data_IF_329016561528
#
_entry.id   IF_329016561528
#
_cell.length_a   1.000
_cell.length_b   1.000
_cell.length_c   1.000
_cell.angle_alpha   90.00
_cell.angle_beta   90.00
_cell.angle_gamma   90.00
#
_symmetry.space_group_name_H-M   'P 1'
#
loop_
_entity.id
_entity.type
_entity.pdbx_description
1 polymer ?
#
# COMPACT_ATOMS: atom_id res chain seq x y z
N UNK A 1 -4.69 -17.28 16.69
CA UNK A 1 -5.14 -17.39 15.40
C UNK A 1 -6.21 -15.79 15.43
N UNK A 2 -6.27 -14.47 14.93
CA UNK A 2 -6.94 -13.28 15.29
C UNK A 2 -8.13 -13.62 14.64
N UNK A 3 -9.23 -13.22 15.70
CA UNK A 3 -10.44 -12.71 14.90
C UNK A 3 -11.05 -11.47 14.74
N UNK A 4 -10.83 -10.95 13.65
CA UNK A 4 -10.55 -9.66 12.48
C UNK A 4 -12.50 -9.48 12.01
N UNK A 5 -12.76 -8.14 12.26
CA UNK A 5 -13.32 -7.41 11.06
C UNK A 5 -12.96 -6.97 10.28
N UNK A 6 -13.84 -7.23 8.90
CA UNK A 6 -13.48 -6.48 7.70
C UNK A 6 -14.34 -5.25 7.71
N UNK A 7 -13.75 -3.96 7.06
CA UNK A 7 -14.86 -2.87 7.07
C UNK A 7 -14.44 -2.35 5.30
N UNK A 8 -15.43 -2.53 5.26
CA UNK A 8 -15.73 -2.37 3.65
C UNK A 8 -15.51 -3.34 2.76
N UNK A 9 -16.90 -3.88 1.91
CA UNK A 9 -17.19 -5.25 1.51
C UNK A 9 -17.29 -5.34 -0.10
N UNK A 10 -16.76 -3.90 -0.53
CA UNK A 10 -16.46 -3.56 -2.23
C UNK A 10 -15.68 -4.70 -3.10
N UNK A 11 -15.13 -4.54 -3.81
CA UNK A 11 -14.17 -4.98 -4.88
C UNK A 11 -12.90 -5.46 -4.03
N UNK A 12 -12.09 -4.60 -3.25
CA UNK A 12 -10.79 -4.72 -2.67
C UNK A 12 -11.35 -5.81 -1.56
N UNK A 13 -12.41 -5.45 -0.53
CA UNK A 13 -12.45 -6.25 0.32
C UNK A 13 -13.07 -7.49 0.14
N UNK A 14 -13.59 -7.84 -0.51
CA UNK A 14 -14.00 -9.25 -1.25
C UNK A 14 -12.83 -9.99 -1.68
N UNK A 15 -11.40 -9.17 -2.18
CA UNK A 15 -10.71 -10.12 -2.26
C UNK A 15 -9.79 -10.12 -0.96
N UNK A 16 -9.74 -9.55 -0.23
CA UNK A 16 -9.01 -10.43 0.77
C UNK A 16 -9.92 -11.33 1.80
N UNK A 17 -11.15 -11.08 1.77
CA UNK A 17 -12.61 -12.67 2.42
C UNK A 17 -12.00 -13.74 1.08
N UNK A 18 -11.94 -13.64 -0.04
CA UNK A 18 -11.54 -15.03 -0.50
C UNK A 18 -10.04 -14.78 -0.45
N UNK A 19 -8.91 -14.46 0.21
CA UNK A 19 -7.37 -14.21 0.16
C UNK A 19 -7.79 -15.39 1.90
N UNK A 20 -8.57 -14.99 2.56
CA UNK A 20 -8.10 -15.00 3.82
C UNK A 20 -9.17 -16.25 4.61
N UNK A 21 -10.29 -15.88 4.61
CA UNK A 21 -11.42 -16.87 4.73
C UNK A 21 -11.26 -18.22 4.44
N UNK A 22 -11.12 -19.37 5.61
CA UNK A 22 -10.86 -20.47 5.51
C UNK A 22 -9.57 -21.19 5.01
N UNK A 23 -8.56 -20.27 4.53
CA UNK A 23 -7.35 -20.55 3.87
C UNK A 23 -6.33 -20.02 4.74
N UNK A 24 -6.66 -18.76 5.65
CA UNK A 24 -5.22 -18.30 6.65
C UNK A 24 -5.42 -19.05 8.25
N UNK A 25 -4.34 -19.43 8.49
CA UNK A 25 -4.34 -19.74 9.93
C UNK A 25 -3.97 -19.27 11.32
N UNK A 26 -3.60 -18.04 10.60
CA UNK A 26 -3.51 -16.87 11.45
C UNK A 26 -4.50 -15.75 11.79
N UNK A 27 -4.96 -15.51 10.72
CA UNK A 27 -6.63 -14.78 11.10
C UNK A 27 -7.92 -14.65 10.18
N UNK A 28 -8.79 -14.28 10.74
CA UNK A 28 -10.53 -14.54 9.63
C UNK A 28 -10.75 -13.60 10.66
N UNK A 29 -12.29 -13.53 9.45
CA UNK A 29 -13.19 -12.62 9.87
C UNK A 29 -14.68 -13.00 10.54
N UNK A 30 -14.70 -12.49 11.41
CA UNK A 30 -15.97 -12.98 12.15
C UNK A 30 -16.44 -11.31 12.27
N UNK A 31 -16.64 -10.75 11.62
CA UNK A 31 -17.62 -10.04 11.36
C UNK A 31 -17.12 -8.60 9.99
N UNK A 32 -18.41 -8.89 9.31
CA UNK A 32 -17.95 -7.75 7.92
C UNK A 32 -19.24 -6.82 8.05
N UNK A 33 -18.38 -5.41 7.55
CA UNK A 33 -18.94 -4.22 7.71
C UNK A 33 -19.28 -3.13 6.76
N UNK A 34 -20.59 -3.31 6.16
CA UNK A 34 -20.37 -2.39 4.98
C UNK A 34 -21.75 -1.30 5.10
N UNK A 35 -21.74 -0.24 4.60
CA UNK A 35 -22.86 0.73 4.77
C UNK A 35 -23.97 0.45 3.68
N UNK A 36 -23.79 -1.07 2.72
CA UNK A 36 -24.71 -1.45 1.72
C UNK A 36 -25.34 -2.83 2.71
N UNK A 37 -26.37 -2.81 3.50
CA UNK A 37 -26.78 -3.93 4.44
C UNK A 37 -26.37 -5.37 3.61
N UNK A 38 -27.52 -5.32 2.76
CA UNK A 38 -27.76 -6.21 1.41
C UNK A 38 -26.22 -6.91 0.93
N UNK A 39 -25.21 -6.25 0.56
CA UNK A 39 -23.78 -6.56 0.66
C UNK A 39 -23.67 -7.30 1.91
N UNK A 40 -23.47 -7.03 2.71
CA UNK A 40 -22.61 -7.68 3.74
C UNK A 40 -23.70 -8.70 4.37
N UNK A 41 -24.73 -9.09 4.37
CA UNK A 41 -25.79 -9.93 4.61
C UNK A 41 -25.25 -11.59 3.53
N UNK A 42 -25.06 -10.98 2.08
CA UNK A 42 -24.83 -11.82 0.95
C UNK A 42 -23.30 -12.64 0.92
N UNK A 43 -22.31 -11.59 1.88
CA UNK A 43 -21.12 -12.20 1.61
C UNK A 43 -21.07 -12.94 2.96
N UNK A 44 -21.94 -12.68 4.40
CA UNK A 44 -21.95 -13.17 5.63
C UNK A 44 -22.42 -14.64 5.42
N UNK A 45 -23.38 -15.04 4.51
CA UNK A 45 -23.51 -15.85 4.26
C UNK A 45 -22.67 -17.13 3.58
N UNK A 46 -22.00 -16.31 2.39
CA UNK A 46 -21.12 -16.84 2.03
C UNK A 46 -19.42 -17.84 2.81
N UNK A 47 -19.22 -16.29 3.41
CA UNK A 47 -18.14 -16.72 3.99
C UNK A 47 -18.19 -16.95 5.99
N UNK A 48 -19.25 -17.24 6.67
CA UNK A 48 -19.81 -17.38 7.45
C UNK A 48 -19.46 -16.48 9.16
N UNK A 49 -18.96 -14.94 8.49
CA UNK A 49 -19.12 -13.95 9.71
C UNK A 49 -20.70 -13.30 9.85
N UNK A 50 -20.33 -12.43 11.05
CA UNK A 50 -21.43 -11.66 11.44
C UNK A 50 -21.75 -10.13 10.28
N UNK A 51 -22.31 -10.11 9.82
CA UNK A 51 -22.94 -8.46 9.11
C UNK A 51 -23.43 -7.38 9.99
N UNK A 52 -22.94 -6.45 10.02
CA UNK A 52 -23.25 -5.05 10.28
C UNK A 52 -22.92 -3.82 9.20
N UNK A 53 -24.09 -2.94 9.21
CA UNK A 53 -23.50 -1.63 8.39
C UNK A 53 -22.76 -0.32 9.58
N UNK A 54 -22.60 -0.87 10.97
CA UNK A 54 -22.12 -0.09 11.78
C UNK A 54 -20.65 -0.37 12.21
N UNK A 55 -19.41 0.33 11.93
CA UNK A 55 -18.61 0.27 12.62
C UNK A 55 -17.92 -0.08 13.75
N UNK A 56 -19.85 1.26 14.71
CA UNK A 56 -19.22 1.14 16.01
C UNK A 56 -19.74 -0.43 16.67
N UNK A 57 -20.54 -0.84 16.25
CA UNK A 57 -20.90 -2.13 16.11
C UNK A 57 -19.45 -3.22 16.51
N UNK A 58 -18.72 -3.21 15.18
CA UNK A 58 -17.33 -4.16 15.24
C UNK A 58 -16.35 -3.55 16.45
N UNK A 59 -16.23 -2.17 16.51
CA UNK A 59 -15.60 -1.84 18.01
C UNK A 59 -15.90 -2.19 18.96
N UNK A 60 -17.58 -2.12 19.57
CA UNK A 60 -18.00 -2.21 20.80
C UNK A 60 -17.80 -4.15 21.13
N UNK A 61 -18.01 -4.87 19.49
CA UNK A 61 -17.87 -6.34 19.90
C UNK A 61 -16.44 -7.08 20.57
N UNK A 62 -16.27 -7.49 21.72
CA UNK A 62 -15.48 -8.02 22.27
C UNK A 62 -14.66 -9.32 21.46
N UNK A 63 -15.77 -10.15 20.72
CA UNK A 63 -15.43 -11.40 19.82
C UNK A 63 -14.52 -10.38 18.73
N UNK A 64 -14.36 -9.15 18.35
CA UNK A 64 -13.28 -8.37 17.60
C UNK A 64 -12.44 -8.11 18.28
N UNK A 65 -11.32 -8.71 17.73
CA UNK A 65 -9.87 -8.55 18.17
C UNK A 65 -8.72 -7.45 17.38
N UNK A 66 -9.38 -7.36 16.25
CA UNK A 66 -8.22 -6.67 15.13
C UNK A 66 -9.52 -6.28 14.05
N UNK A 67 -9.07 -4.96 13.34
CA UNK A 67 -9.85 -4.59 12.21
C UNK A 67 -9.19 -4.51 11.00
N UNK A 68 -9.60 -5.04 10.03
CA UNK A 68 -9.25 -4.44 8.72
C UNK A 68 -9.68 -3.62 7.90
N UNK A 69 -9.45 -2.36 7.26
CA UNK A 69 -9.96 -1.01 6.65
C UNK A 69 -9.80 -0.80 5.55
N UNK A 70 -10.86 -0.71 4.47
CA UNK A 70 -10.91 -1.79 3.15
C UNK A 70 -11.77 -0.35 2.38
N UNK A 71 -12.43 1.01 3.11
CA UNK A 71 -13.02 1.97 2.92
C UNK A 71 -12.47 3.01 1.85
N UNK A 72 -13.49 3.79 1.95
CA UNK A 72 -12.70 5.28 1.16
C UNK A 72 -11.91 6.19 1.82
N UNK A 73 -10.68 6.44 1.03
CA UNK A 73 -9.44 7.17 1.73
C UNK A 73 -9.63 8.14 2.51
N UNK A 74 -10.47 8.86 2.31
CA UNK A 74 -11.19 10.16 3.65
C UNK A 74 -11.51 9.73 4.55
N UNK A 75 -12.07 7.95 4.80
CA UNK A 75 -12.66 7.64 6.30
C UNK A 75 -11.71 7.17 6.83
N UNK A 76 -10.22 6.84 6.29
CA UNK A 76 -9.02 6.39 6.78
C UNK A 76 -8.61 6.70 8.28
N UNK A 77 -8.84 8.27 8.31
CA UNK A 77 -8.43 8.70 9.45
C UNK A 77 -8.91 8.78 10.59
N UNK A 78 -10.10 8.46 10.65
CA UNK A 78 -11.26 8.95 11.79
C UNK A 78 -11.67 7.13 11.62
N UNK A 79 -11.09 6.30 11.21
CA UNK A 79 -11.54 5.11 11.22
C UNK A 79 -10.41 4.76 12.14
N UNK A 80 -9.07 4.56 12.05
CA UNK A 80 -8.14 4.51 12.61
C UNK A 80 -8.00 4.55 14.03
N UNK A 81 -8.55 5.98 14.22
CA UNK A 81 -8.34 6.78 15.25
C UNK A 81 -9.88 6.30 16.37
N UNK A 82 -10.61 5.73 15.71
CA UNK A 82 -11.82 5.00 16.56
C UNK A 82 -11.42 3.92 16.88
N UNK A 83 -10.75 3.03 15.93
CA UNK A 83 -10.10 1.29 16.58
C UNK A 83 -8.82 1.65 17.54
N UNK A 84 -7.55 2.83 17.47
CA UNK A 84 -6.99 3.43 18.39
C UNK A 84 -7.56 3.41 20.18
N UNK A 85 -8.65 4.06 19.92
CA UNK A 85 -9.91 4.34 21.00
C UNK A 85 -10.00 3.55 21.76
N UNK A 86 -10.73 2.35 20.69
CA UNK A 86 -11.33 1.11 21.61
C UNK A 86 -10.32 0.00 21.66
N UNK A 87 -8.63 0.37 21.68
CA UNK A 87 -7.75 -0.22 22.12
C UNK A 87 -7.51 -1.90 20.79
N UNK A 88 -8.27 -1.47 19.52
CA UNK A 88 -8.16 -2.44 18.83
C UNK A 88 -7.42 -2.39 17.56
N UNK A 89 -5.95 -3.25 17.88
CA UNK A 89 -4.69 -3.59 16.17
C UNK A 89 -5.67 -2.66 15.16
N UNK A 90 -5.20 -2.17 14.31
CA UNK A 90 -6.15 -2.33 12.95
C UNK A 90 -4.97 -2.08 11.70
N UNK A 91 -5.48 -2.55 10.97
CA UNK A 91 -4.94 -2.72 9.30
C UNK A 91 -5.62 -1.66 8.09
N UNK A 92 -4.79 -0.74 7.94
CA UNK A 92 -5.91 0.36 6.99
C UNK A 92 -4.86 -0.18 5.46
N UNK A 93 -5.85 0.02 4.39
CA UNK A 93 -5.58 -0.21 3.14
C UNK A 93 -4.78 1.20 2.52
N UNK A 94 -4.22 1.24 1.85
CA UNK A 94 -3.68 1.80 0.95
C UNK A 94 -4.37 2.94 0.11
N UNK A 95 -4.08 4.05 0.16
CA UNK A 95 -3.07 5.36 0.58
C UNK A 95 -3.50 5.10 2.22
N UNK A 96 -2.47 4.97 3.11
CA UNK A 96 -2.83 5.30 4.65
C UNK A 96 -3.99 6.25 4.99
N UNK A 97 -3.32 7.71 4.02
CA UNK A 97 -4.15 8.94 3.75
C UNK A 97 -3.49 9.52 2.92
N UNK A 98 -4.62 10.53 2.42
CA UNK A 98 -4.02 11.40 1.70
C UNK A 98 -3.05 12.68 1.58
N UNK A 99 -2.75 12.82 2.91
CA UNK A 99 -1.97 13.74 3.57
C UNK A 99 -0.86 13.83 4.70
N UNK A 100 0.26 14.11 4.58
CA UNK A 100 1.07 13.60 5.87
C UNK A 100 0.46 14.15 7.23
N UNK A 101 0.17 14.72 7.62
CA UNK A 101 -0.31 15.57 8.96
C UNK A 101 -1.73 13.76 8.97
N UNK A 102 -2.44 13.66 8.51
CA UNK A 102 -3.21 12.66 8.41
C UNK A 102 -2.95 11.25 9.30
N UNK A 103 -1.48 11.01 8.34
CA UNK A 103 -0.84 9.72 8.60
C UNK A 103 -0.31 10.05 9.83
N UNK A 104 0.47 11.01 10.11
CA UNK A 104 1.04 11.23 11.54
C UNK A 104 0.11 11.05 12.86
N UNK A 105 -1.14 11.94 12.62
CA UNK A 105 -2.28 11.61 13.90
C UNK A 105 -2.24 10.26 13.75
N UNK A 106 -2.81 9.34 12.80
CA UNK A 106 -3.17 7.98 12.30
C UNK A 106 -2.17 6.97 13.77
N UNK A 107 -0.51 7.30 13.08
CA UNK A 107 0.70 6.83 13.13
C UNK A 107 0.69 6.94 15.13
N UNK A 108 0.49 8.51 15.67
CA UNK A 108 0.41 8.66 16.95
C UNK A 108 -0.65 8.42 18.15
N UNK A 109 -1.80 7.98 17.39
CA UNK A 109 -2.84 7.59 18.03
C UNK A 109 -2.52 6.05 18.19
N UNK A 110 -2.52 5.26 17.06
CA UNK A 110 -2.17 3.94 17.06
C UNK A 110 -0.78 3.70 18.50
N UNK A 111 0.37 4.41 18.02
CA UNK A 111 1.50 4.37 19.07
C UNK A 111 1.22 4.64 20.49
N UNK A 112 -0.13 5.75 20.82
CA UNK A 112 0.09 6.31 22.19
C UNK A 112 -1.23 5.31 22.85
N UNK A 113 -2.32 4.17 21.80
CA UNK A 113 -3.22 3.58 22.65
C UNK A 113 -2.49 2.13 22.60
N UNK A 114 -0.79 1.98 22.22
CA UNK A 114 0.06 0.59 22.34
C UNK A 114 -0.56 -0.54 21.11
N UNK A 115 -1.38 0.09 20.10
CA UNK A 115 -1.59 -0.87 19.14
C UNK A 115 -1.36 -1.17 17.74
N UNK A 116 -1.56 -2.34 17.41
CA UNK A 116 -0.25 -2.50 15.72
C UNK A 116 -1.40 -1.35 14.88
N UNK A 117 -0.58 -0.92 13.99
CA UNK A 117 -0.76 -0.04 12.84
C UNK A 117 -0.33 -1.28 11.67
N UNK A 118 -0.91 -1.40 10.41
CA UNK A 118 -0.88 -2.39 9.62
C UNK A 118 -0.90 -1.38 8.44
N UNK A 119 -0.13 -1.46 7.24
CA UNK A 119 -0.40 -0.58 5.95
C UNK A 119 -0.46 -2.03 4.57
N UNK A 120 -1.65 -1.14 3.62
CA UNK A 120 -1.83 -2.15 3.33
C UNK A 120 -1.58 -2.10 1.57
N UNK A 121 0.60 -2.31 1.90
CA UNK A 121 1.15 -2.49 0.61
C UNK A 121 1.42 -4.06 0.20
N UNK A 122 0.71 -4.44 -0.42
CA UNK A 122 0.45 -6.14 -0.71
C UNK A 122 1.44 -6.31 -2.07
N UNK A 123 2.32 -5.41 -2.42
CA UNK A 123 2.95 -5.50 -3.24
C UNK A 123 4.76 -5.60 -2.45
N UNK A 124 4.74 -5.56 -1.20
CA UNK A 124 5.61 -5.55 -0.51
C UNK A 124 6.46 -6.94 -0.51
N UNK A 125 5.14 -8.01 -0.24
CA UNK A 125 4.87 -9.28 -0.67
C UNK A 125 5.16 -10.19 -1.77
N UNK A 126 5.15 -9.83 -2.80
CA UNK A 126 5.27 -10.48 -3.77
C UNK A 126 7.05 -10.81 -3.83
N UNK A 127 6.88 -12.34 -4.21
CA UNK A 127 8.03 -13.46 -4.11
C UNK A 127 9.57 -12.12 -4.80
N UNK A 128 9.44 -11.75 -6.04
CA UNK A 128 9.85 -10.87 -6.98
C UNK A 128 10.35 -9.53 -6.03
N UNK A 129 9.68 -8.86 -5.26
CA UNK A 129 9.75 -7.46 -4.41
C UNK A 129 10.44 -8.05 -3.07
N UNK A 130 10.08 -9.39 -2.35
CA UNK A 130 11.29 -9.84 -1.55
C UNK A 130 12.24 -10.25 -1.82
N UNK A 131 12.55 -10.74 -3.07
CA UNK A 131 14.34 -11.50 -3.58
C UNK A 131 14.40 -9.81 -4.09
N UNK A 132 14.12 -9.29 -4.46
CA UNK A 132 14.82 -7.56 -5.01
C UNK A 132 15.35 -7.62 -3.59
N UNK A 133 14.22 -6.85 -2.69
CA UNK A 133 14.62 -6.57 -1.28
C UNK A 133 16.14 -7.31 -0.82
N UNK A 134 15.89 -8.63 -0.88
CA UNK A 134 17.19 -9.34 -0.36
C UNK A 134 18.49 -8.86 -0.62
N UNK A 135 18.39 -9.00 -2.30
CA UNK A 135 19.67 -8.65 -3.24
C UNK A 135 20.30 -7.48 -2.69
N UNK A 136 19.69 -6.09 -2.42
CA UNK A 136 19.98 -4.78 -2.45
C UNK A 136 20.08 -4.74 -0.61
N UNK A 137 19.79 -5.97 0.39
CA UNK A 137 20.30 -5.57 1.73
C UNK A 137 21.37 -6.81 1.75
N UNK A 138 21.44 -7.40 1.36
CA UNK A 138 22.77 -8.75 0.67
C UNK A 138 23.75 -7.39 0.07
N UNK A 139 23.97 -6.21 -0.06
CA UNK A 139 24.61 -5.72 -0.55
C UNK A 139 25.15 -5.94 -1.76
N UNK A 140 24.89 -6.94 -2.62
CA UNK A 140 25.40 -7.69 -3.82
C UNK A 140 24.99 -6.01 -4.77
N UNK A 141 24.13 -5.56 -4.96
CA UNK A 141 24.37 -4.19 -6.08
C UNK A 141 25.33 -3.17 -5.55
N UNK A 142 25.93 -3.36 -4.03
CA UNK A 142 26.62 -1.95 -4.09
C UNK A 142 25.96 -0.61 -3.38
N UNK A 143 26.55 0.53 -3.63
CA UNK A 143 25.65 1.82 -3.43
C UNK A 143 24.52 1.91 -4.54
N UNK A 144 23.27 2.07 -4.12
CA UNK A 144 22.16 2.15 -5.25
C UNK A 144 22.41 3.74 -5.59
N UNK A 145 22.36 3.59 -6.98
CA UNK A 145 22.61 4.99 -7.77
C UNK A 145 21.61 5.71 -8.17
N UNK A 146 20.53 4.48 -8.65
CA UNK A 146 19.11 4.74 -9.60
C UNK A 146 18.28 3.96 -9.60
N UNK A 147 16.98 4.24 -9.15
CA UNK A 147 15.65 3.58 -9.60
C UNK A 147 14.63 3.55 -10.87
N UNK A 148 14.37 2.33 -11.19
CA UNK A 148 13.30 2.46 -12.30
C UNK A 148 12.04 1.91 -11.81
N UNK A 149 10.74 2.77 -11.86
CA UNK A 149 9.57 1.57 -11.60
C UNK A 149 8.18 2.07 -12.75
N UNK A 150 7.50 1.03 -12.84
CA UNK A 150 6.51 0.84 -13.83
C UNK A 150 5.01 0.01 -13.40
N UNK A 151 4.24 0.92 -13.44
CA UNK A 151 2.82 -0.05 -13.43
C UNK A 151 2.01 0.29 -13.86
N UNK A 152 1.86 -0.47 -15.22
CA UNK A 152 0.97 -0.18 -15.73
C UNK A 152 -0.43 -0.81 -15.50
N UNK A 153 -1.96 -0.72 -15.93
CA UNK A 153 -2.97 -1.71 -15.49
C UNK A 153 -4.08 -0.91 -15.99
N UNK A 154 -4.62 -1.53 -16.85
CA UNK A 154 -6.07 -0.84 -17.47
C UNK A 154 -7.26 -1.49 -16.75
N UNK A 155 -7.04 -1.97 -15.35
CA UNK A 155 -8.47 -1.96 -15.01
C UNK A 155 -8.81 -0.84 -14.41
N UNK A 156 -7.73 0.09 -13.89
CA UNK A 156 -7.43 1.12 -13.07
C UNK A 156 -8.29 2.42 -13.73
N UNK A 157 -8.81 1.65 -15.18
CA UNK A 157 -10.23 3.14 -16.10
C UNK A 157 -11.03 2.78 -16.26
N UNK A 158 -11.04 1.22 -16.13
CA UNK A 158 -12.54 0.24 -15.96
C UNK A 158 -13.49 0.00 -14.65
N UNK A 159 -12.82 1.41 -13.62
CA UNK A 159 -13.31 1.47 -12.30
C UNK A 159 -15.00 1.98 -12.43
N UNK A 160 -15.75 1.42 -12.65
CA UNK A 160 -17.05 2.14 -13.18
C UNK A 160 -17.94 2.70 -11.77
N UNK A 161 -17.72 4.08 -11.52
CA UNK A 161 -18.66 4.34 -10.50
C UNK A 161 -18.20 4.54 -9.43
N UNK A 162 -18.88 5.64 -7.90
CA UNK A 162 -18.87 5.54 -6.55
C UNK A 162 -17.26 6.14 -6.68
N UNK A 163 -16.76 6.44 -5.54
CA UNK A 163 -16.30 7.08 -4.80
C UNK A 163 -14.32 7.16 -4.86
N UNK A 164 -14.11 6.20 -6.02
CA UNK A 164 -12.73 6.30 -6.36
C UNK A 164 -12.62 7.27 -7.74
N UNK A 165 -13.94 7.91 -8.39
CA UNK A 165 -14.07 8.42 -9.77
C UNK A 165 -13.68 9.89 -9.05
N UNK A 166 -14.05 10.19 -7.49
CA UNK A 166 -14.12 11.42 -6.54
C UNK A 166 -12.20 11.83 -7.31
N UNK A 167 -11.96 12.99 -8.00
CA UNK A 167 -10.56 13.57 -7.36
C UNK A 167 -10.49 13.79 -6.12
N UNK A 168 -11.03 13.98 -4.82
CA UNK A 168 -10.69 14.04 -3.65
C UNK A 168 -10.26 13.03 -3.06
N UNK A 169 -11.02 11.91 -3.53
CA UNK A 169 -10.62 10.74 -3.09
C UNK A 169 -9.58 9.82 -4.16
N UNK A 170 -9.29 9.99 -5.31
CA UNK A 170 -8.17 9.74 -6.01
C UNK A 170 -7.34 10.68 -6.82
N UNK A 171 -6.66 11.84 -5.92
CA UNK A 171 -6.22 12.31 -7.12
C UNK A 171 -4.70 11.93 -7.57
N UNK A 172 -4.22 13.20 -8.70
CA UNK A 172 -3.27 13.09 -9.48
C UNK A 172 -3.38 11.55 -10.21
N UNK A 173 -4.77 11.42 -10.57
CA UNK A 173 -4.96 10.20 -11.65
C UNK A 173 -4.30 9.15 -11.75
N UNK A 174 -3.45 8.45 -12.45
CA UNK A 174 -2.79 7.01 -12.27
C UNK A 174 -2.14 7.05 -10.63
N UNK A 175 -1.72 7.99 -10.53
CA UNK A 175 -0.34 8.09 -9.24
C UNK A 175 -1.57 7.47 -8.20
N UNK A 176 -2.20 7.92 -7.51
CA UNK A 176 -3.24 7.12 -6.24
C UNK A 176 -3.39 5.75 -6.75
N UNK A 177 -3.98 5.10 -7.80
CA UNK A 177 -4.94 3.97 -8.07
C UNK A 177 -2.84 2.67 -8.17
N UNK A 178 -2.26 3.45 -9.23
CA UNK A 178 -1.14 2.62 -9.62
C UNK A 178 0.49 2.91 -9.02
N UNK A 179 0.66 4.21 -9.55
CA UNK A 179 2.26 4.91 -8.72
C UNK A 179 2.45 4.76 -7.20
N UNK A 180 1.52 4.95 -6.63
CA UNK A 180 1.56 4.59 -4.99
C UNK A 180 2.01 3.58 -4.99
N UNK A 181 1.59 2.32 -5.49
CA UNK A 181 2.58 1.12 -4.85
C UNK A 181 4.24 1.19 -5.37
N UNK A 182 4.56 1.72 -6.33
CA UNK A 182 5.84 1.83 -7.20
C UNK A 182 6.70 2.78 -6.06
N UNK A 183 6.20 4.00 -5.90
CA UNK A 183 6.68 5.10 -4.73
C UNK A 183 6.74 3.92 -3.20
N UNK A 184 5.71 3.30 -2.99
CA UNK A 184 6.23 2.34 -1.89
C UNK A 184 7.48 1.44 -2.06
N UNK A 185 7.45 0.56 -3.36
CA UNK A 185 8.30 0.23 -3.24
C UNK A 185 10.31 0.61 -3.32
N UNK A 186 10.02 2.27 -3.63
CA UNK A 186 11.19 2.62 -3.71
C UNK A 186 11.52 3.03 -2.57
N UNK A 187 10.86 3.39 -1.81
CA UNK A 187 10.87 3.87 -0.28
C UNK A 187 11.17 2.72 0.40
N UNK A 188 10.37 1.50 -0.04
CA UNK A 188 11.19 0.37 0.97
C UNK A 188 12.66 0.13 0.76
N UNK A 189 12.79 0.06 -0.80
CA UNK A 189 14.53 0.22 -1.27
C UNK A 189 15.44 0.79 -1.07
N UNK A 190 14.97 2.09 -1.15
CA UNK A 190 16.04 3.67 -1.07
C UNK A 190 16.23 4.65 0.14
N UNK A 191 14.87 4.37 0.64
CA UNK A 191 14.26 4.89 1.94
C UNK A 191 13.34 6.38 1.64
N UNK A 192 13.37 7.67 2.50
CA UNK A 192 12.59 8.87 2.07
C UNK A 192 12.94 9.35 0.98
N UNK A 193 12.15 10.07 0.37
CA UNK A 193 12.28 11.04 -0.93
C UNK A 193 12.75 12.47 -0.32
N UNK A 194 13.72 13.11 -0.96
CA UNK A 194 13.77 14.55 -0.55
C UNK A 194 13.32 15.63 -1.11
N UNK A 195 13.22 15.09 -2.61
CA UNK A 195 12.36 15.87 -3.75
C UNK A 195 12.08 15.00 -4.78
N UNK A 196 10.57 16.04 -5.35
CA UNK A 196 10.06 14.91 -6.35
C UNK A 196 9.51 16.15 -7.69
N UNK A 197 9.56 15.75 -8.98
CA UNK A 197 9.02 16.90 -9.81
C UNK A 197 8.43 15.83 -10.74
N UNK A 198 6.95 15.93 -10.88
CA UNK A 198 6.09 15.11 -11.67
C UNK A 198 5.02 15.99 -12.95
N UNK A 199 4.49 14.91 -13.54
CA UNK A 199 3.68 15.28 -15.08
C UNK A 199 2.38 14.47 -14.73
N UNK A 200 1.36 14.72 -14.89
CA UNK A 200 0.33 13.63 -15.58
C UNK A 200 -0.18 14.60 -17.02
N UNK A 201 -0.39 13.77 -17.73
CA UNK A 201 -0.59 13.65 -19.14
C UNK A 201 -2.12 12.98 -19.38
N UNK A 202 -2.91 13.89 -18.98
CA UNK A 202 -4.19 13.37 -18.97
C UNK A 202 -4.73 13.50 -20.42
N UNK A 203 -5.13 12.24 -21.35
CA UNK A 203 -5.69 12.26 -22.86
C UNK A 203 -7.78 11.88 -22.64
N UNK A 204 -8.10 11.20 -21.90
CA UNK A 204 -9.67 11.36 -21.54
C UNK A 204 -9.31 11.47 -19.90
N UNK A 205 -10.52 12.11 -19.68
CA UNK A 205 -10.78 11.93 -17.99
C UNK A 205 -12.25 11.17 -17.55
N UNK A 206 -12.18 10.99 -16.07
CA UNK A 206 -13.15 10.21 -15.92
C UNK A 206 -14.23 10.30 -16.75
N UNK A 207 -15.58 9.07 -17.13
CA UNK A 207 -15.21 8.20 -16.08
C UNK A 207 -14.32 6.97 -16.55
N UNK A 208 -13.54 7.00 -17.65
CA UNK A 208 -13.04 6.07 -18.35
C UNK A 208 -11.57 6.80 -18.42
N UNK A 209 -11.12 6.84 -17.67
CA UNK A 209 -9.71 7.85 -17.68
C UNK A 209 -8.53 7.38 -18.39
N UNK A 210 -7.77 8.10 -19.50
CA UNK A 210 -6.86 7.67 -19.97
C UNK A 210 -5.24 8.63 -19.52
N UNK A 211 -4.62 8.11 -19.21
CA UNK A 211 -3.61 8.89 -18.10
C UNK A 211 -2.47 8.51 -17.91
N UNK A 212 -1.27 9.34 -18.34
CA UNK A 212 -0.28 8.76 -17.96
C UNK A 212 0.66 10.05 -16.50
N UNK A 213 1.39 9.02 -15.40
CA UNK A 213 1.95 9.78 -14.79
C UNK A 213 3.54 9.43 -15.21
N UNK A 214 4.61 10.35 -14.63
CA UNK A 214 5.62 10.61 -15.06
C UNK A 214 6.62 11.16 -14.03
N UNK A 215 7.36 10.57 -12.91
CA UNK A 215 7.88 11.10 -11.82
C UNK A 215 8.72 11.15 -11.96
N UNK A 216 10.29 12.12 -11.25
CA UNK A 216 11.79 12.05 -10.61
C UNK A 216 11.64 12.33 -9.61
N UNK A 217 12.07 11.25 -8.54
CA UNK A 217 12.92 11.79 -7.20
C UNK A 217 14.06 11.48 -6.95
N UNK A 218 14.63 12.28 -6.02
CA UNK A 218 16.02 12.44 -5.16
C UNK A 218 15.80 11.47 -4.05
N UNK A 219 16.59 10.58 -3.63
CA UNK A 219 16.11 10.23 -2.17
C UNK A 219 17.26 10.71 -1.46
N UNK A 220 17.00 10.06 0.19
CA UNK A 220 18.06 10.91 1.11
C UNK A 220 19.42 9.92 1.43
N UNK A 221 19.51 9.06 0.83
CA UNK A 221 20.69 8.17 0.51
C UNK A 221 21.49 8.47 -1.09
N UNK A 222 20.95 9.84 -1.56
CA UNK A 222 21.63 10.25 -2.66
C UNK A 222 20.91 9.30 -3.80
N UNK A 223 20.35 8.20 -4.06
CA UNK A 223 19.77 7.94 -5.22
C UNK A 223 18.91 8.85 -6.12
N UNK A 224 18.94 8.59 -7.23
CA UNK A 224 17.91 9.15 -7.75
C UNK A 224 16.55 8.01 -8.45
N UNK A 225 15.79 8.58 -8.68
CA UNK A 225 14.25 7.53 -9.09
C UNK A 225 13.89 8.01 -10.21
N UNK A 226 13.09 7.10 -10.93
CA UNK A 226 12.04 7.37 -12.75
C UNK A 226 10.98 6.16 -12.13
N UNK A 227 9.37 7.19 -11.67
CA UNK A 227 8.68 6.49 -11.86
C UNK A 227 7.57 7.03 -13.12
N UNK A 228 6.96 5.71 -13.82
CA UNK A 228 5.92 5.58 -14.49
C UNK A 228 4.68 4.58 -14.46
N UNK A 229 3.64 5.78 -14.97
CA UNK A 229 2.18 4.51 -14.74
C UNK A 229 1.89 4.96 -15.90
N UNK A 230 0.79 3.98 -16.81
CA UNK A 230 -0.54 4.07 -17.46
C UNK A 230 -1.45 3.63 -17.45
N UNK A 231 -2.54 4.58 -17.60
CA UNK A 231 -3.91 3.20 -17.09
C UNK A 231 -4.53 3.67 -18.58
N UNK A 232 -3.88 2.42 -19.48
CA UNK A 232 -4.47 2.27 -20.43
C UNK A 232 -4.45 0.46 -20.81
N UNK A 233 -3.01 0.30 -20.91
CA UNK A 233 -2.60 -0.76 -21.05
C UNK A 233 -2.70 -2.35 -20.39
N UNK A 234 -2.67 -3.74 -20.46
CA UNK A 234 -2.14 -4.52 -19.58
C UNK A 234 -1.65 -4.51 -18.61
N UNK A 235 -1.83 -5.15 -17.52
CA UNK A 235 -0.94 -5.28 -16.34
C UNK A 235 0.46 -5.46 -16.61
N UNK A 236 0.94 -4.11 -16.56
CA UNK A 236 2.51 -4.51 -16.21
C UNK A 236 3.43 -4.01 -14.73
N UNK A 237 4.56 -4.88 -14.21
CA UNK A 237 4.93 -4.31 -13.37
C UNK A 237 6.62 -4.46 -13.45
N UNK A 238 7.10 -3.07 -13.29
CA UNK A 238 8.79 -3.56 -12.98
C UNK A 238 9.32 -2.46 -12.11
N UNK A 239 10.34 -2.97 -10.87
CA UNK A 239 11.23 -2.53 -10.68
C UNK A 239 12.26 -2.72 -10.76
N UNK A 240 13.44 -1.68 -11.15
CA UNK A 240 14.84 -2.12 -11.41
C UNK A 240 15.28 -0.91 -10.25
N UNK A 241 16.77 -1.42 -9.78
CA UNK A 241 17.65 -1.37 -8.87
C UNK A 241 19.39 -0.92 -9.69
N UNK A 242 19.52 -0.03 -9.75
CA UNK A 242 21.18 0.16 -10.82
C UNK A 242 21.70 0.26 -9.07
N UNK A 243 22.53 -0.34 -8.74
CA UNK A 243 23.83 0.02 -8.18
C UNK A 243 24.96 -0.43 -8.71
N UNK A 244 25.75 0.32 -7.86
CA UNK A 244 27.80 -0.27 -8.31
C UNK A 244 28.23 -0.91 -9.01
N UNK A 245 27.63 -2.34 -8.26
CA UNK A 245 28.16 -3.51 -8.59
C UNK A 245 27.62 -4.24 -9.66
N UNK A 246 26.32 -3.62 -10.42
CA UNK A 246 25.17 -3.85 -10.84
C UNK A 246 23.93 -3.97 -10.86
N UNK A 247 22.76 -4.35 -11.21
CA UNK A 247 21.84 -3.99 -10.76
C UNK A 247 21.06 -5.42 -11.18
N UNK A 248 19.48 -5.34 -10.53
CA UNK A 248 18.40 -6.30 -10.53
C UNK A 248 16.75 -5.78 -10.73
N UNK A 249 16.16 -6.65 -11.44
CA UNK A 249 14.97 -6.22 -11.01
C UNK A 249 13.84 -6.92 -10.99
N UNK A 250 13.36 -6.84 -10.41
CA UNK A 250 11.60 -7.42 -10.31
C UNK A 250 10.40 -7.30 -11.38
N UNK A 251 10.17 -8.12 -11.56
CA UNK A 251 9.30 -8.62 -12.95
C UNK A 251 8.16 -9.21 -12.97
N UNK A 252 6.93 -8.39 -12.72
CA UNK A 252 5.76 -8.91 -12.21
C UNK A 252 5.60 -9.27 -11.19
N UNK A 253 5.00 -10.32 -10.44
CA UNK A 253 4.78 -10.90 -9.35
C UNK A 253 5.89 -11.84 -8.55
N UNK A 254 6.45 -12.57 -9.40
CA UNK A 254 7.48 -14.07 -9.49
C UNK A 254 8.93 -13.74 -9.95
N UNK A 255 8.88 -13.17 -10.94
CA UNK A 255 10.43 -13.06 -11.68
C UNK A 255 11.21 -11.74 -11.02
N UNK A 256 12.62 -12.25 -10.74
CA UNK A 256 13.68 -11.24 -10.88
C UNK A 256 14.48 -11.78 -11.26
N UNK A 257 15.23 -10.58 -12.01
CA UNK A 257 16.39 -10.56 -13.13
C UNK A 257 17.81 -10.09 -12.48
N UNK A 258 18.75 -10.44 -12.43
CA UNK A 258 20.05 -10.23 -11.82
C UNK A 258 20.76 -9.63 -13.20
N UNK A 259 21.33 -8.59 -13.33
CA UNK A 259 21.98 -8.16 -14.37
C UNK A 259 23.51 -8.12 -13.82
N UNK A 260 24.48 -8.58 -13.62
CA UNK A 260 25.81 -8.35 -13.99
C UNK A 260 26.78 -9.08 -14.73
N UNK A 261 28.08 -9.76 -14.70
CA UNK A 261 29.04 -10.29 -15.35
C UNK A 261 28.24 -11.78 -16.00
N UNK A 262 27.23 -12.26 -15.09
CA UNK A 262 26.56 -13.24 -15.56
C UNK A 262 25.34 -13.24 -15.32
N UNK A 263 24.37 -12.59 -16.33
CA UNK A 263 23.20 -12.36 -15.66
C UNK A 263 22.30 -13.82 -15.38
N UNK A 264 21.60 -13.38 -14.59
CA UNK A 264 20.08 -14.40 -14.22
C UNK A 264 19.11 -14.34 -13.96
N UNK A 265 18.18 -15.38 -14.39
CA UNK A 265 16.73 -14.99 -14.32
C UNK A 265 15.66 -15.88 -13.57
N UNK A 266 15.12 -15.63 -12.31
CA UNK A 266 14.53 -16.72 -11.32
C UNK A 266 13.70 -16.55 -11.48
N UNK A 267 12.51 -17.26 -11.47
CA UNK A 267 11.06 -17.62 -11.29
C UNK A 267 11.26 -18.43 -9.94
N UNK A 268 10.07 -17.44 -9.51
CA UNK A 268 9.61 -17.99 -7.85
C UNK A 268 8.40 -18.16 -7.74
N UNK A 269 8.17 -18.71 -6.41
CA UNK A 269 6.68 -19.82 -6.06
C UNK A 269 5.62 -18.34 -6.24
N UNK A 270 4.49 -18.68 -6.42
CA UNK A 270 3.77 -17.54 -6.21
C UNK A 270 3.16 -17.67 -4.80
N UNK A 271 3.23 -16.25 -4.51
CA UNK A 271 2.38 -16.14 -2.76
C UNK A 271 1.26 -15.46 -3.35
N UNK A 272 0.20 -15.53 -2.72
CA UNK A 272 -0.88 -14.69 -1.85
C UNK A 272 -0.51 -13.81 -1.30
N UNK A 273 -0.55 -12.75 -1.85
CA UNK A 273 0.48 -11.35 -1.31
C UNK A 273 -0.81 -10.49 -0.13
N UNK A 274 -2.35 -10.68 -0.73
CA UNK A 274 -3.36 -10.09 0.58
C UNK A 274 -3.16 -10.96 1.77
N UNK A 275 -3.12 -12.63 1.14
CA UNK A 275 -2.67 -13.16 2.80
C UNK A 275 -1.88 -13.00 3.57
N UNK A 276 -0.85 -12.86 2.31
CA UNK A 276 0.52 -13.26 3.34
C UNK A 276 0.73 -12.12 4.01
N UNK A 277 0.02 -10.50 3.67
CA UNK A 277 0.05 -9.23 4.79
C UNK A 277 -0.68 -8.84 5.88
N UNK A 278 -1.41 -9.89 5.58
CA UNK A 278 -2.66 -9.96 6.72
C UNK A 278 -1.88 -10.89 7.54
N UNK A 279 -1.45 -11.86 7.28
CA UNK A 279 -1.15 -12.77 8.37
C UNK A 279 0.15 -12.20 9.12
N UNK A 280 1.33 -11.36 8.10
CA UNK A 280 2.28 -10.71 9.20
C UNK A 280 1.65 -9.83 10.17
N UNK A 281 0.28 -9.04 9.98
CA UNK A 281 -0.51 -8.33 10.57
C UNK A 281 -0.46 -9.08 11.97
N UNK A 282 -1.27 -10.28 11.60
CA UNK A 282 -1.95 -10.93 12.87
C UNK A 282 -0.29 -11.54 13.65
N UNK A 283 0.80 -11.91 13.34
CA UNK A 283 1.98 -12.07 13.62
C UNK A 283 2.26 -10.42 14.81
N UNK A 284 2.29 -9.61 13.95
CA UNK A 284 2.95 -8.44 14.93
C UNK A 284 1.95 -8.58 16.18
N UNK A 285 0.73 -8.78 15.99
CA UNK A 285 -0.20 -8.58 17.05
C UNK A 285 0.41 -9.68 18.39
N UNK A 286 0.24 -10.80 17.84
CA UNK A 286 0.13 -12.10 18.45
C UNK A 286 2.04 -11.91 19.23
N UNK A 287 2.44 -10.92 18.52
CA UNK A 287 3.78 -11.29 19.37
C UNK A 287 4.19 -9.69 20.31
N UNK A 288 2.77 -8.88 19.82
CA UNK A 288 3.09 -7.45 20.56
C UNK A 288 4.49 -6.81 20.05
N UNK A 289 4.64 -6.50 18.73
CA UNK A 289 5.92 -6.18 17.62
C UNK A 289 5.23 -5.29 16.91
N UNK A 290 5.98 -4.75 16.29
CA UNK A 290 5.96 -3.80 15.47
C UNK A 290 5.27 -4.97 13.71
N UNK A 291 4.49 -3.73 13.38
CA UNK A 291 4.44 -4.60 11.76
C UNK A 291 5.89 -4.24 10.67
N UNK A 292 6.09 -5.05 10.03
CA UNK A 292 7.07 -4.76 9.12
C UNK A 292 7.37 -3.52 8.06
N UNK A 293 6.40 -2.77 7.75
CA UNK A 293 6.13 -1.58 7.49
C UNK A 293 6.14 -0.47 8.49
N UNK A 294 7.12 -0.08 9.02
CA UNK A 294 7.64 0.59 9.55
C UNK A 294 6.61 2.11 9.81
N UNK A 295 6.50 2.82 10.82
CA UNK A 295 5.58 4.27 11.23
C UNK A 295 6.51 5.27 10.19
N UNK A 296 8.19 4.88 10.09
CA UNK A 296 8.19 6.08 9.70
C UNK A 296 8.59 5.62 7.68
N UNK A 297 8.31 4.34 7.69
CA UNK A 297 8.22 4.41 6.03
C UNK A 297 7.11 4.37 5.79
N UNK A 298 5.98 4.32 6.68
CA UNK A 298 4.31 4.60 6.15
C UNK A 298 4.13 6.01 5.95
N UNK A 299 4.91 6.98 7.03
CA UNK A 299 5.16 8.45 6.92
C UNK A 299 5.84 8.73 5.50
N UNK A 300 6.63 8.27 5.41
CA UNK A 300 7.57 8.94 4.21
C UNK A 300 6.82 8.19 2.74
N UNK A 301 6.22 7.78 2.87
CA UNK A 301 5.02 7.01 1.52
C UNK A 301 4.30 7.93 1.76
N UNK A 302 3.48 8.21 2.29
CA UNK A 302 2.23 9.29 2.22
C UNK A 302 2.70 10.93 1.98
N UNK A 303 3.99 11.22 2.83
CA UNK A 303 4.54 12.43 2.60
C UNK A 303 5.07 12.53 0.91
N UNK A 304 5.42 11.51 0.89
CA UNK A 304 5.88 11.01 -1.04
C UNK A 304 4.95 11.45 -1.72
N UNK A 305 3.81 10.77 -1.95
CA UNK A 305 2.48 10.96 -2.48
C UNK A 305 1.77 12.25 -2.66
N UNK A 306 1.74 13.17 -1.19
CA UNK A 306 1.69 14.41 -1.03
C UNK A 306 2.18 15.23 -1.72
N UNK A 307 3.19 15.02 -1.88
CA UNK A 307 4.70 15.87 -2.67
C UNK A 307 4.33 15.55 -4.13
N UNK A 308 4.28 14.28 -4.31
CA UNK A 308 4.02 14.28 -6.00
C UNK A 308 2.62 14.64 -6.79
N UNK A 309 1.62 14.56 -5.80
CA UNK A 309 0.30 15.41 -6.11
C UNK A 309 0.45 16.79 -6.29
N UNK A 310 1.16 17.30 -5.11
CA UNK A 310 1.48 18.85 -5.50
C UNK A 310 2.60 19.37 -6.21
N UNK A 311 3.27 18.33 -6.82
CA UNK A 311 4.35 18.73 -8.19
C UNK A 311 3.24 18.36 -9.30
N UNK A 312 2.72 17.35 -8.95
CA UNK A 312 1.65 16.88 -10.54
C UNK A 312 0.79 18.36 -10.74
N UNK A 313 0.19 18.76 -9.52
CA UNK A 313 -0.77 20.03 -9.53
C UNK A 313 -0.05 21.67 -10.34
N UNK A 314 1.12 21.63 -9.78
CA UNK A 314 1.56 22.95 -9.31
C UNK A 314 2.58 23.36 -10.58
N UNK A 315 2.46 21.77 -11.65
CA UNK A 315 4.27 22.08 -12.14
C UNK A 315 5.62 22.55 -12.16
N UNK A 316 5.68 22.09 -10.99
CA UNK A 316 7.03 22.37 -10.03
C UNK A 316 7.48 21.36 -9.45
N UNK A 317 9.09 20.91 -9.11
CA UNK A 317 9.35 20.51 -8.41
C UNK A 317 9.09 20.91 -6.72
N UNK A 318 9.07 20.06 -5.72
CA UNK A 318 8.37 19.82 -4.45
C UNK A 318 9.76 19.31 -3.72
N UNK A 319 10.24 20.23 -2.56
CA UNK A 319 11.27 19.79 -1.89
C UNK A 319 9.87 19.34 -0.23
N UNK A 320 10.50 18.23 -0.01
CA UNK A 320 10.10 17.26 1.20
C UNK A 320 10.45 17.95 2.58
N UNK A 321 12.07 18.08 2.49
CA UNK A 321 12.41 18.12 3.69
C UNK A 321 13.53 17.35 4.03
N UNK A 322 14.49 17.14 5.33
CA UNK A 322 14.47 16.03 5.90
C UNK A 322 13.33 15.19 6.93
N UNK A 323 12.48 14.39 6.81
CA UNK A 323 11.88 13.57 8.13
C UNK A 323 12.65 13.34 8.93
N UNK A 324 12.07 13.93 10.05
CA UNK A 324 12.90 13.69 11.88
C UNK A 324 12.98 12.34 11.39
N UNK A 325 14.04 12.17 11.58
CA UNK A 325 14.57 10.63 12.32
C UNK A 325 13.57 9.97 13.57
N UNK A 326 12.80 9.46 13.35
CA UNK A 326 12.45 8.52 14.59
C UNK A 326 13.40 8.29 15.00
N UNK A 327 12.72 8.87 16.61
CA UNK A 327 13.57 8.14 17.94
C UNK A 327 12.91 6.66 17.94
N UNK A 328 14.53 5.67 18.02
CA UNK A 328 14.64 4.59 17.98
C UNK A 328 13.87 3.72 19.40
#
# INVERSE_FOLDING_TARGET
MIDAAIVGLGRWGRGFLESVQGKSRRIRFVRGVDTAPDVARDLAARHGFKPSSDLAEALADPAVQALVLVTPHSLHREQVVACARAGKPVFCEKPLALTRADAQIMIDACARAGVVLGAGHNRRWWPSMQALRRTVEGGELGQILHLEGHFSNEHSNKVSGGWRLSPEESPGGGMTGAGLHVLDAFIHLAGPVLRVHAQLLERKPAPAPLDTVSAIYEFANGASGLLGTVRATPQYWRVHVFGANGSAEALGENELVLHGAAPQRLSLEPVDSLRAELEMFANAIEARGAFPISAAQMLATVAAFEATIRSLESGATVILGNLPESAT
#
